data_IF_926249229588
#
_entry.id   IF_926249229588
#
_cell.length_a   1.000
_cell.length_b   1.000
_cell.length_c   1.000
_cell.angle_alpha   90.00
_cell.angle_beta   90.00
_cell.angle_gamma   90.00
#
_symmetry.space_group_name_H-M   'P 1'
#
loop_
_entity.id
_entity.type
_entity.pdbx_description
1 polymer ?
#
# COMPACT_ATOMS: atom_id res chain seq x y z
N UNK A 1 -0.81 15.24 35.10
CA UNK A 1 -1.87 13.97 34.39
C UNK A 1 -1.35 14.10 32.76
N UNK A 2 -0.76 13.32 32.53
CA UNK A 2 0.09 13.49 30.69
C UNK A 2 -0.98 12.51 30.10
N UNK A 3 -2.24 13.41 29.32
CA UNK A 3 -2.63 12.68 28.53
C UNK A 3 -2.72 11.86 27.50
N UNK A 4 -2.06 10.45 27.44
CA UNK A 4 -1.89 9.72 26.37
C UNK A 4 -3.12 9.74 25.47
N UNK A 5 -2.71 10.46 24.07
CA UNK A 5 -3.41 10.48 23.14
C UNK A 5 -3.66 9.04 22.36
N UNK A 6 -4.89 8.03 22.84
CA UNK A 6 -4.46 6.95 22.22
C UNK A 6 -5.40 7.23 20.55
N UNK A 7 -4.99 7.72 20.08
CA UNK A 7 -5.63 8.31 18.73
C UNK A 7 -6.51 6.93 18.10
N UNK A 8 -5.96 6.10 18.30
CA UNK A 8 -6.50 4.44 17.17
C UNK A 8 -8.16 4.62 17.24
N UNK A 9 -8.79 5.21 18.45
CA UNK A 9 -9.90 4.91 19.00
C UNK A 9 -10.91 5.79 17.54
N UNK A 10 -10.75 6.60 16.68
CA UNK A 10 -11.53 7.67 16.35
C UNK A 10 -11.37 7.39 14.59
N UNK A 11 -10.91 6.35 14.61
CA UNK A 11 -10.88 5.55 13.06
C UNK A 11 -11.76 4.37 12.60
N UNK A 12 -12.79 4.58 12.05
CA UNK A 12 -13.81 3.45 11.76
C UNK A 12 -13.28 2.55 10.27
N UNK A 13 -12.53 2.81 9.88
CA UNK A 13 -12.22 2.14 8.50
C UNK A 13 -10.15 2.61 8.74
N UNK A 14 -9.81 1.39 8.68
CA UNK A 14 -8.71 0.62 8.57
C UNK A 14 -7.74 0.25 7.20
N UNK A 15 -6.50 0.86 7.04
CA UNK A 15 -5.79 0.77 5.92
C UNK A 15 -4.57 -0.39 6.78
N UNK A 16 -4.01 -1.51 5.83
CA UNK A 16 -3.34 -2.29 6.31
C UNK A 16 -2.35 -2.54 5.32
N UNK A 17 -0.89 -2.20 5.66
CA UNK A 17 0.32 -2.00 4.31
C UNK A 17 0.87 -3.41 5.21
N UNK A 18 1.41 -4.36 3.82
CA UNK A 18 2.11 -5.55 4.27
C UNK A 18 3.26 -5.19 3.46
N UNK A 19 4.41 -5.39 3.61
CA UNK A 19 5.47 -5.23 2.49
C UNK A 19 6.51 -5.46 3.26
N UNK A 20 7.74 -5.05 2.45
CA UNK A 20 9.35 -4.60 3.00
C UNK A 20 10.06 -3.55 3.66
N UNK A 21 10.74 -2.89 4.00
CA UNK A 21 11.64 -1.70 3.93
C UNK A 21 11.17 -0.29 3.03
N UNK A 22 10.19 -0.39 2.01
CA UNK A 22 9.89 0.23 0.83
C UNK A 22 8.54 0.78 1.79
N UNK A 23 7.61 -0.33 2.28
CA UNK A 23 6.46 -0.56 2.98
C UNK A 23 6.82 0.52 4.16
N UNK A 24 7.45 0.17 4.86
CA UNK A 24 7.38 0.84 6.26
C UNK A 24 8.04 2.07 6.30
N UNK A 25 8.22 2.60 5.32
CA UNK A 25 8.49 4.40 4.97
C UNK A 25 7.46 4.75 4.41
N UNK A 26 6.71 3.88 3.45
CA UNK A 26 5.47 4.51 2.90
C UNK A 26 4.20 4.60 3.70
N UNK A 27 4.40 3.82 4.66
CA UNK A 27 3.50 3.88 6.29
C UNK A 27 3.32 4.39 6.69
N UNK A 28 4.33 5.35 7.52
CA UNK A 28 4.34 6.83 7.91
C UNK A 28 3.94 7.82 7.24
N UNK A 29 4.29 7.96 5.79
CA UNK A 29 3.33 8.79 5.30
C UNK A 29 2.21 9.12 5.22
N UNK A 30 1.72 7.76 4.61
CA UNK A 30 0.08 7.75 4.76
C UNK A 30 -1.21 8.07 5.98
N UNK A 31 -0.04 6.92 6.94
CA UNK A 31 -1.06 7.01 8.49
C UNK A 31 -0.63 8.43 9.38
N UNK A 32 0.51 8.87 9.37
CA UNK A 32 0.89 10.21 10.17
C UNK A 32 0.98 11.60 9.22
N UNK A 33 1.07 11.67 7.77
CA UNK A 33 1.45 12.45 7.29
C UNK A 33 2.55 13.46 7.90
N UNK A 34 3.78 12.31 8.14
CA UNK A 34 5.17 13.19 9.50
C UNK A 34 5.71 12.70 8.11
N UNK A 35 7.09 13.73 7.84
CA UNK A 35 8.21 13.02 7.34
C UNK A 35 9.24 11.47 8.05
N UNK A 36 8.95 10.73 6.96
CA UNK A 36 9.61 9.23 7.56
C UNK A 36 10.94 9.37 8.41
N UNK A 37 10.74 9.96 9.85
CA UNK A 37 12.09 9.64 10.75
C UNK A 37 11.98 8.44 10.97
N UNK A 38 11.54 7.43 10.81
CA UNK A 38 11.69 5.96 11.21
C UNK A 38 12.08 5.37 10.26
N UNK A 39 12.81 6.10 8.87
CA UNK A 39 13.36 5.59 7.77
C UNK A 39 15.10 5.63 8.07
N UNK A 40 15.32 6.24 9.30
CA UNK A 40 16.70 5.89 10.17
C UNK A 40 16.81 4.77 10.65
N UNK A 41 15.25 4.06 11.30
CA UNK A 41 15.31 2.78 12.13
C UNK A 41 15.71 2.15 11.30
N UNK A 42 14.75 1.87 9.64
CA UNK A 42 15.08 0.79 9.11
C UNK A 42 16.50 0.11 9.13
N UNK A 43 17.32 0.65 8.95
CA UNK A 43 18.90 -0.33 8.89
C UNK A 43 19.20 -0.86 10.26
N UNK A 44 18.11 -0.51 11.56
CA UNK A 44 18.39 -1.22 12.82
C UNK A 44 17.68 -2.94 12.51
N UNK A 45 16.60 -2.76 11.99
CA UNK A 45 15.83 -3.96 12.05
C UNK A 45 16.04 -4.97 10.81
N UNK A 46 16.58 -4.16 9.47
CA UNK A 46 17.05 -5.27 8.50
C UNK A 46 18.45 -6.04 8.88
N UNK A 47 18.85 -5.43 9.39
CA UNK A 47 20.27 -6.30 9.96
C UNK A 47 19.94 -7.42 10.51
N UNK A 48 18.60 -8.05 11.41
CA UNK A 48 17.91 -8.88 11.73
C UNK A 48 17.12 -10.10 10.72
N UNK A 49 17.25 -9.15 8.92
CA UNK A 49 16.83 -10.25 8.10
C UNK A 49 17.78 -11.32 7.82
N UNK A 50 17.46 -12.50 8.55
CA UNK A 50 18.15 -13.64 8.07
C UNK A 50 17.88 -14.18 6.92
N UNK A 51 18.68 -14.94 6.26
CA UNK A 51 19.27 -15.05 4.78
C UNK A 51 18.00 -15.73 4.22
N UNK A 52 17.01 -15.34 3.71
CA UNK A 52 15.55 -15.58 3.42
C UNK A 52 15.92 -16.41 1.86
N UNK A 53 15.87 -17.80 1.48
CA UNK A 53 16.20 -18.16 0.37
C UNK A 53 15.45 -17.35 -0.73
N UNK A 54 16.44 -16.81 -1.58
CA UNK A 54 16.19 -16.72 -3.08
C UNK A 54 14.64 -17.07 -3.72
N UNK A 55 13.69 -16.39 -4.04
CA UNK A 55 12.79 -17.05 -4.56
C UNK A 55 12.67 -16.44 -5.81
N UNK A 56 12.34 -17.37 -7.10
CA UNK A 56 11.88 -16.93 -8.29
C UNK A 56 11.21 -15.65 -8.73
N UNK A 57 11.16 -15.11 -9.58
CA UNK A 57 10.48 -14.35 -9.94
C UNK A 57 8.96 -14.66 -10.14
N UNK A 58 8.81 -15.99 -11.08
CA UNK A 58 7.40 -16.42 -11.10
C UNK A 58 6.96 -17.04 -9.83
N UNK A 59 7.95 -17.44 -8.71
CA UNK A 59 6.89 -17.74 -7.88
C UNK A 59 7.00 -16.08 -6.98
N UNK A 60 7.48 -15.10 -6.74
CA UNK A 60 7.29 -14.17 -6.02
C UNK A 60 5.81 -13.55 -6.99
N UNK A 61 5.73 -13.78 -8.11
CA UNK A 61 4.22 -13.26 -8.54
C UNK A 61 3.22 -14.38 -8.25
N UNK A 62 3.22 -15.81 -8.11
CA UNK A 62 2.32 -16.75 -7.82
C UNK A 62 1.82 -16.31 -6.24
N UNK A 63 3.12 -15.70 -5.45
CA UNK A 63 2.74 -15.83 -3.88
C UNK A 63 2.02 -14.45 -4.30
N UNK A 64 2.30 -12.77 -4.51
CA UNK A 64 1.34 -11.97 -4.50
C UNK A 64 0.17 -12.01 -5.08
N UNK A 65 -0.56 -13.05 -6.25
CA UNK A 65 -1.33 -13.36 -6.62
C UNK A 65 -2.04 -13.84 -5.66
N UNK A 66 -1.97 -15.34 -5.10
CA UNK A 66 -2.58 -15.67 -3.74
C UNK A 66 -2.56 -15.23 -2.59
N UNK A 67 -1.61 -13.99 -2.01
CA UNK A 67 -2.15 -13.23 -0.82
C UNK A 67 -3.40 -12.62 -1.38
N UNK A 68 -3.33 -11.75 -2.72
CA UNK A 68 -4.42 -10.76 -3.25
C UNK A 68 -5.96 -11.51 -2.93
N UNK A 69 -6.15 -12.41 -3.55
CA UNK A 69 -6.68 -13.77 -3.60
C UNK A 69 -7.85 -14.09 -2.34
N UNK A 70 -6.58 -14.42 -1.51
CA UNK A 70 -6.79 -14.65 0.14
C UNK A 70 -7.37 -13.35 0.27
N UNK A 71 -6.94 -12.29 0.74
CA UNK A 71 -7.53 -11.00 0.90
C UNK A 71 -8.83 -10.76 0.31
N UNK A 72 -9.53 -10.84 -1.14
CA UNK A 72 -10.48 -10.25 -1.59
C UNK A 72 -11.45 -11.42 -1.41
N UNK A 73 -11.16 -12.55 -1.17
CA UNK A 73 -12.15 -14.02 -0.54
C UNK A 73 -12.84 -13.53 0.65
N UNK A 74 -12.02 -12.72 1.52
CA UNK A 74 -12.52 -11.80 2.52
C UNK A 74 -13.12 -10.71 2.66
N UNK A 75 -13.65 -10.19 1.21
CA UNK A 75 -14.33 -9.18 0.80
C UNK A 75 -13.30 -7.70 1.08
N UNK A 76 -12.05 -7.76 1.15
CA UNK A 76 -10.88 -6.69 1.21
C UNK A 76 -10.91 -6.14 -0.61
N UNK A 77 -11.36 -4.47 -0.03
CA UNK A 77 -10.29 -4.11 -1.20
C UNK A 77 -8.78 -4.43 -1.30
N UNK A 78 -8.04 -4.53 -2.34
CA UNK A 78 -6.52 -5.07 -2.40
C UNK A 78 -6.09 -3.59 -3.05
N UNK A 79 -4.95 -3.46 -2.91
CA UNK A 79 -3.88 -2.73 -3.55
C UNK A 79 -2.32 -3.66 -3.87
N UNK A 80 -1.84 -3.37 -5.23
CA UNK A 80 -0.34 -4.11 -4.83
C UNK A 80 0.35 -2.58 -5.37
N UNK A 81 1.89 -2.57 -4.68
CA UNK A 81 2.71 -1.95 -5.42
C UNK A 81 3.78 -3.22 -6.00
N UNK A 82 4.48 -1.86 -6.94
CA UNK A 82 5.12 -2.56 -8.19
C UNK A 82 6.80 -2.84 -7.41
N UNK A 83 7.18 -3.54 -8.00
CA UNK A 83 8.70 -3.70 -7.44
C UNK A 83 9.70 -2.31 -7.67
N UNK A 84 9.99 -1.97 -6.89
CA UNK A 84 11.13 -0.84 -7.08
C UNK A 84 12.38 -0.93 -8.34
N UNK A 85 12.99 -0.65 -8.99
CA UNK A 85 13.89 -0.81 -9.67
C UNK A 85 15.45 -0.71 -8.83
N UNK A 86 16.34 -1.71 -9.11
CA UNK A 86 17.70 -1.96 -8.79
C UNK A 86 18.21 -0.72 -9.28
N UNK A 87 19.88 -0.92 -8.68
CA UNK A 87 20.83 -0.27 -9.06
C UNK A 87 21.12 -1.22 -10.36
N UNK A 88 21.49 -2.18 -9.82
CA UNK A 88 21.62 -3.37 -10.73
C UNK A 88 21.15 -3.81 -11.81
N UNK A 89 21.91 -4.00 -12.95
CA UNK A 89 21.17 -4.07 -14.59
C UNK A 89 20.20 -5.28 -14.44
N UNK A 90 20.84 -6.40 -13.87
CA UNK A 90 20.42 -7.76 -14.39
C UNK A 90 19.12 -7.82 -13.21
N UNK A 91 18.83 -7.08 -12.41
CA UNK A 91 17.86 -7.27 -11.35
C UNK A 91 16.94 -6.41 -12.24
N UNK A 92 16.98 -5.60 -12.51
CA UNK A 92 15.93 -4.78 -13.07
C UNK A 92 15.50 -4.96 -14.90
N UNK A 93 15.88 -6.16 -14.96
CA UNK A 93 15.16 -6.87 -16.41
C UNK A 93 13.98 -7.99 -15.90
N UNK A 94 14.30 -8.54 -14.52
CA UNK A 94 13.38 -9.06 -13.86
C UNK A 94 12.47 -8.70 -13.11
N UNK A 95 12.62 -7.10 -12.63
CA UNK A 95 11.89 -6.46 -11.92
C UNK A 95 10.56 -6.04 -12.94
N UNK A 96 11.21 -5.77 -13.87
CA UNK A 96 10.36 -4.78 -14.96
C UNK A 96 9.37 -6.22 -15.66
N UNK A 97 9.71 -7.67 -16.34
CA UNK A 97 9.26 -8.91 -16.36
C UNK A 97 7.96 -8.50 -15.53
N UNK A 98 8.55 -8.80 -14.09
CA UNK A 98 7.40 -8.71 -12.76
C UNK A 98 6.23 -7.61 -12.67
N UNK A 99 6.87 -6.53 -12.97
CA UNK A 99 5.91 -5.44 -12.82
C UNK A 99 5.21 -5.06 -13.86
N UNK A 100 5.44 -5.93 -15.56
CA UNK A 100 4.43 -6.38 -16.12
C UNK A 100 3.32 -6.97 -15.98
N UNK A 101 3.93 -8.64 -15.26
CA UNK A 101 2.69 -9.39 -15.21
C UNK A 101 1.83 -8.63 -13.93
N UNK A 102 2.23 -7.96 -13.11
CA UNK A 102 1.74 -7.19 -11.86
C UNK A 102 0.33 -6.45 -12.93
N UNK A 103 0.71 -5.60 -13.52
CA UNK A 103 -0.31 -4.77 -14.28
C UNK A 103 -1.25 -5.43 -15.05
N UNK A 104 -0.61 -6.84 -15.91
CA UNK A 104 -1.95 -7.81 -16.80
C UNK A 104 -2.41 -8.30 -15.69
N UNK A 105 -2.35 -8.94 -14.39
CA UNK A 105 -2.88 -9.44 -13.50
C UNK A 105 -3.92 -8.40 -12.87
N UNK A 106 -3.24 -7.25 -12.89
CA UNK A 106 -4.56 -6.34 -11.87
C UNK A 106 -5.14 -5.40 -13.23
N UNK A 107 -5.10 -6.03 -14.21
CA UNK A 107 -5.83 -5.76 -15.86
C UNK A 107 -6.88 -6.75 -16.08
N UNK A 108 -6.37 -8.35 -15.58
CA UNK A 108 -7.65 -9.45 -15.97
C UNK A 108 -8.75 -9.76 -14.88
N UNK A 109 -8.25 -8.61 -13.42
CA UNK A 109 -8.94 -8.62 -12.01
C UNK A 109 -10.18 -7.30 -12.56
N UNK A 110 -9.79 -6.68 -13.84
CA UNK A 110 -11.13 -5.41 -13.77
C UNK A 110 -12.35 -5.31 -13.46
N UNK A 111 -12.58 -6.18 -14.31
CA UNK A 111 -14.67 -6.88 -14.21
C UNK A 111 -14.62 -7.63 -12.59
N UNK A 112 -13.79 -8.08 -12.00
CA UNK A 112 -15.04 -8.64 -10.59
C UNK A 112 -15.28 -7.76 -9.39
N UNK A 113 -16.07 -8.06 -8.50
CA UNK A 113 -16.48 -7.07 -7.57
C UNK A 113 -15.80 -6.18 -6.80
N UNK A 114 -13.98 -6.69 -6.40
CA UNK A 114 -13.36 -5.84 -5.66
C UNK A 114 -12.06 -6.48 -6.66
N UNK A 115 -11.55 -5.79 -7.79
CA UNK A 115 -10.59 -5.52 -9.13
C UNK A 115 -9.14 -5.24 -7.69
N UNK A 116 -8.35 -5.76 -8.35
CA UNK A 116 -6.87 -5.59 -7.42
C UNK A 116 -6.60 -4.29 -8.16
N UNK A 117 -5.82 -3.21 -7.69
CA UNK A 117 -5.45 -2.29 -8.15
C UNK A 117 -3.51 -1.62 -8.13
N UNK A 118 -3.23 -1.38 -8.82
CA UNK A 118 -1.63 -1.24 -8.50
C UNK A 118 -1.79 0.32 -7.72
N UNK A 119 -0.67 0.52 -6.80
CA UNK A 119 -0.61 1.53 -5.78
C UNK A 119 0.51 1.24 -4.83
N UNK A 120 1.81 1.41 -4.37
CA UNK A 120 2.22 2.17 -5.13
C UNK A 120 3.07 1.79 -6.22
N UNK A 121 3.27 2.87 -7.54
CA UNK A 121 4.14 2.49 -8.87
C UNK A 121 5.14 2.90 -8.19
N UNK A 122 6.36 2.06 -7.72
CA UNK A 122 7.43 2.14 -7.81
C UNK A 122 8.79 1.63 -8.85
N UNK A 123 7.89 2.01 -10.01
CA UNK A 123 8.22 1.56 -11.52
C UNK A 123 8.89 2.84 -12.53
N UNK A 124 8.69 3.20 -11.83
CA UNK A 124 8.25 5.31 -11.86
C UNK A 124 9.76 5.24 -12.20
N UNK A 125 10.05 6.34 -13.39
CA UNK A 125 11.72 7.06 -13.59
C UNK A 125 12.04 8.06 -11.86
N UNK A 126 10.82 8.42 -11.61
CA UNK A 126 11.02 9.30 -10.55
C UNK A 126 11.53 8.69 -9.39
N UNK A 127 11.41 7.74 -8.92
CA UNK A 127 11.80 7.19 -7.66
C UNK A 127 13.25 6.56 -8.04
N UNK A 128 13.92 6.62 -9.09
CA UNK A 128 15.05 6.09 -9.61
C UNK A 128 16.44 6.71 -9.22
N UNK A 129 15.87 8.70 -9.15
CA UNK A 129 16.84 9.72 -9.08
C UNK A 129 17.42 9.40 -8.04
N UNK A 130 19.11 9.98 -8.11
CA UNK A 130 20.02 9.87 -6.74
C UNK A 130 19.54 10.79 -5.71
N UNK A 131 18.44 11.78 -6.40
CA UNK A 131 18.34 12.65 -5.27
C UNK A 131 16.69 12.35 -4.49
N UNK A 132 15.94 11.21 -5.18
CA UNK A 132 15.26 10.37 -4.11
C UNK A 132 15.32 9.60 -3.18
N UNK A 133 16.49 9.18 -3.20
CA UNK A 133 17.46 7.65 -2.56
C UNK A 133 17.79 8.72 -0.64
N UNK A 134 17.52 7.52 -0.01
CA UNK A 134 17.94 8.03 1.47
C UNK A 134 19.37 7.94 1.66
N UNK A 135 20.05 8.24 2.68
CA UNK A 135 21.72 8.32 2.29
C UNK A 135 22.32 6.62 2.60
N UNK A 136 21.80 5.64 2.52
CA UNK A 136 21.83 4.60 2.31
C UNK A 136 22.14 4.08 0.19
N UNK A 137 21.34 5.05 -0.15
CA UNK A 137 21.80 5.19 -1.91
C UNK A 137 20.39 3.88 -2.19
N UNK A 138 19.59 3.54 -1.35
CA UNK A 138 18.81 2.36 -1.72
C UNK A 138 17.17 2.72 -1.78
N UNK A 139 16.51 3.12 -0.40
CA UNK A 139 15.74 3.35 0.25
C UNK A 139 15.09 4.67 -0.06
N UNK A 140 13.90 5.16 -0.24
CA UNK A 140 13.17 6.35 -0.39
C UNK A 140 13.95 7.75 0.67
N UNK A 141 14.30 8.79 0.44
CA UNK A 141 13.92 10.12 0.90
C UNK A 141 12.46 10.44 1.33
N UNK A 142 12.22 11.34 2.14
CA UNK A 142 11.12 11.85 3.11
C UNK A 142 10.35 12.25 1.29
N UNK A 143 11.07 13.02 0.68
CA UNK A 143 10.06 13.83 -0.53
C UNK A 143 9.87 12.76 -1.58
N UNK A 144 10.44 12.08 -1.50
CA UNK A 144 10.35 10.83 -2.18
C UNK A 144 9.11 9.78 -1.77
N UNK A 145 9.29 9.22 -0.56
CA UNK A 145 7.99 9.15 -0.30
C UNK A 145 6.73 9.68 -0.25
N UNK A 146 6.91 10.85 0.21
CA UNK A 146 5.78 12.05 0.22
C UNK A 146 4.98 12.27 -1.28
N UNK A 147 6.08 12.08 -2.48
CA UNK A 147 5.18 12.17 -3.96
C UNK A 147 4.50 10.60 -4.21
N UNK A 148 5.41 9.40 -3.71
CA UNK A 148 4.84 8.01 -3.88
C UNK A 148 3.11 8.22 -3.05
N UNK A 149 3.58 8.58 -1.81
CA UNK A 149 2.25 8.67 -1.03
C UNK A 149 0.94 8.99 -1.58
N UNK A 150 1.30 10.68 -2.11
CA UNK A 150 0.16 11.46 -3.21
C UNK A 150 -0.30 10.84 -4.19
N UNK A 151 0.76 10.25 -5.10
CA UNK A 151 0.27 9.24 -6.06
C UNK A 151 -0.52 7.91 -5.91
N UNK A 152 -0.16 7.03 -5.12
CA UNK A 152 -0.85 6.37 -4.25
C UNK A 152 -2.62 6.77 -3.84
N UNK A 153 -2.31 7.94 -3.33
CA UNK A 153 -3.93 8.75 -2.65
C UNK A 153 -4.80 8.55 -4.19
N UNK A 154 -4.48 9.48 -5.00
CA UNK A 154 -5.27 9.16 -6.44
C UNK A 154 -6.20 7.69 -6.44
N UNK A 155 -5.38 6.68 -6.51
CA UNK A 155 -5.84 5.38 -6.19
C UNK A 155 -6.72 4.49 -5.12
N UNK A 156 -6.45 5.38 -3.82
CA UNK A 156 -6.36 4.77 -3.43
C UNK A 156 -8.11 5.66 -2.55
N UNK A 157 -8.04 6.85 -2.43
CA UNK A 157 -9.02 7.57 -2.50
C UNK A 157 -10.92 6.92 -3.02
N UNK A 158 -11.36 6.74 -3.98
CA UNK A 158 -12.29 6.07 -4.44
C UNK A 158 -12.42 4.72 -4.31
N UNK A 159 -11.86 3.81 -3.67
CA UNK A 159 -11.63 2.75 -3.20
C UNK A 159 -12.00 2.61 -1.55
N UNK A 160 -11.45 3.89 -0.77
CA UNK A 160 -11.82 4.36 1.06
C UNK A 160 -13.32 4.93 0.54
N UNK A 161 -13.93 5.62 -0.29
CA UNK A 161 -15.16 6.37 -0.47
C UNK A 161 -16.11 5.01 -0.26
N UNK A 162 -15.80 4.17 -1.27
CA UNK A 162 -16.38 2.72 -1.55
C UNK A 162 -16.99 2.11 -0.12
N UNK A 163 -15.91 2.18 0.40
CA UNK A 163 -15.86 1.28 1.78
C UNK A 163 -16.99 2.21 2.46
N UNK A 164 -16.18 3.55 2.64
CA UNK A 164 -16.91 4.12 3.71
C UNK A 164 -19.22 4.16 3.19
N UNK A 165 -19.05 4.46 1.63
CA UNK A 165 -20.46 4.84 1.54
C UNK A 165 -21.30 3.34 1.79
N UNK A 166 -20.35 2.07 1.62
CA UNK A 166 -20.97 0.64 2.16
C UNK A 166 -21.53 0.50 3.56
N UNK A 167 -20.44 1.29 4.17
CA UNK A 167 -20.71 1.01 5.85
C UNK A 167 -22.05 2.15 6.09
N UNK A 168 -22.11 3.34 5.02
CA UNK A 168 -23.30 4.57 5.50
C UNK A 168 -24.73 3.83 5.41
N UNK A 169 -24.38 3.55 4.23
CA UNK A 169 -25.74 2.55 3.79
C UNK A 169 -26.25 1.71 4.60
N UNK A 170 -25.22 1.02 5.16
CA UNK A 170 -25.84 -0.04 6.14
C UNK A 170 -26.47 0.11 7.13
N UNK A 171 -25.90 1.60 7.47
CA UNK A 171 -26.17 2.13 9.17
C UNK A 171 -27.43 2.97 8.80
N UNK A 172 -27.87 3.61 7.68
CA UNK A 172 -28.92 4.14 7.42
C UNK A 172 -30.40 3.10 7.02
N UNK A 173 -29.82 2.10 6.41
CA UNK A 173 -30.87 1.02 6.27
C UNK A 173 -31.40 0.52 7.38
N UNK A 174 -30.81 0.96 8.49
CA UNK A 174 -31.11 0.20 10.08
C UNK A 174 -31.77 1.42 10.82
N UNK A 175 -32.28 2.19 10.40
CA UNK A 175 -32.71 3.51 11.01
C UNK A 175 -34.35 3.83 10.85
N UNK A 176 -35.31 3.40 11.98
CA UNK A 176 -36.14 3.37 11.76
C UNK A 176 -36.54 5.13 11.90
N UNK A 177 -37.41 5.53 11.21
CA UNK A 177 -38.04 6.78 11.22
C UNK A 177 -38.79 6.71 11.83
N UNK A 178 -39.53 7.67 13.14
CA UNK A 178 -40.61 7.93 13.36
C UNK A 178 -41.12 8.72 12.70
N UNK A 179 -42.37 8.47 12.48
CA UNK A 179 -43.77 9.05 11.38
C UNK A 179 -43.62 10.24 11.73
N UNK A 180 -44.10 10.25 13.30
CA UNK A 180 -44.87 11.25 14.17
C UNK A 180 -43.88 12.69 14.78
N UNK A 181 -42.36 12.68 13.69
CA UNK A 181 -41.73 13.91 13.48
C UNK A 181 -42.05 14.49 12.61
N UNK A 182 -43.18 13.88 11.37
CA UNK A 182 -42.57 14.81 9.80
C UNK A 182 -44.29 14.88 9.73
N UNK A 183 -45.33 14.81 10.51
CA UNK A 183 -46.41 15.23 10.67
C UNK A 183 -46.73 16.50 11.40
#
# INVERSE_FOLDING_TARGET
MRYERNDSRWYHHKIVIIGDGFAAGFGDWITMASSGELSEYIAHEISKEDKTPSISPDQTLRNIQAICDALRKKGKRVCVGSLCHSDVVTECDGHRSINQALVDFCASTATDAFPVKITPDLSTPVVRRSDAKAFDGFHFNAKAYQQIARDSMMVLTPLLTAVEWSTWKKQLDGVKYDAALYD
#
